data_IF_933394872680
#
_entry.id   IF_933394872680
#
_cell.length_a   1.000
_cell.length_b   1.000
_cell.length_c   1.000
_cell.angle_alpha   90.00
_cell.angle_beta   90.00
_cell.angle_gamma   90.00
#
_symmetry.space_group_name_H-M   'P 1'
#
loop_
_entity.id
_entity.type
_entity.pdbx_description
1 polymer ?
#
# COMPACT_ATOMS: atom_id res chain seq x y z
N UNK A 1 -15.97 24.08 -3.05
CA UNK A 1 -16.00 24.32 -4.64
C UNK A 1 -15.78 22.60 -4.58
N UNK A 2 -16.61 21.86 -5.85
CA UNK A 2 -16.51 20.84 -5.84
C UNK A 2 -15.80 21.24 -7.27
N UNK A 3 -14.80 19.67 -7.43
CA UNK A 3 -13.83 19.54 -8.71
C UNK A 3 -14.84 19.27 -9.68
N UNK A 4 -15.16 19.53 -10.80
CA UNK A 4 -15.69 19.43 -11.70
C UNK A 4 -15.28 18.04 -12.21
N UNK A 5 -15.39 17.19 -13.10
CA UNK A 5 -14.75 16.58 -14.24
C UNK A 5 -13.30 16.86 -14.75
N UNK A 6 -14.09 17.96 -15.22
CA UNK A 6 -13.08 19.25 -15.90
C UNK A 6 -11.73 19.15 -15.25
N UNK A 7 -11.41 19.42 -13.97
CA UNK A 7 -10.29 19.00 -13.03
C UNK A 7 -9.26 18.29 -12.79
N UNK A 8 -9.78 17.08 -13.81
CA UNK A 8 -9.54 15.95 -14.28
C UNK A 8 -9.24 15.70 -15.74
N UNK A 9 -9.24 16.61 -16.25
CA UNK A 9 -9.44 16.12 -18.23
C UNK A 9 -7.96 16.10 -18.31
N UNK A 10 -6.78 17.05 -17.67
CA UNK A 10 -5.58 16.37 -17.93
C UNK A 10 -5.32 14.98 -17.73
N UNK A 11 -5.88 14.03 -17.18
CA UNK A 11 -5.69 12.48 -16.47
C UNK A 11 -6.21 11.45 -17.16
N UNK A 12 -7.44 12.03 -17.95
CA UNK A 12 -8.19 11.41 -19.03
C UNK A 12 -7.40 10.37 -20.35
N UNK A 13 -6.22 10.80 -20.88
CA UNK A 13 -5.30 10.49 -21.94
C UNK A 13 -4.52 10.07 -20.96
N UNK A 14 -4.14 9.73 -19.66
CA UNK A 14 -3.04 8.94 -19.27
C UNK A 14 -3.87 7.41 -18.54
N UNK A 15 -5.35 7.49 -18.44
CA UNK A 15 -6.00 6.35 -17.49
C UNK A 15 -6.94 5.76 -18.08
N UNK A 16 -7.23 5.37 -19.80
CA UNK A 16 -8.53 5.03 -20.47
C UNK A 16 -8.90 3.39 -20.07
N UNK A 17 -8.12 3.10 -19.24
CA UNK A 17 -8.36 1.51 -18.92
C UNK A 17 -8.60 1.01 -17.64
N UNK A 18 -8.06 2.27 -16.59
CA UNK A 18 -8.02 1.94 -15.12
C UNK A 18 -6.27 1.53 -14.50
N UNK A 19 -6.51 1.53 -13.36
CA UNK A 19 -4.74 1.18 -12.76
C UNK A 19 -4.56 -0.32 -13.16
N UNK A 20 -3.05 -0.26 -13.87
CA UNK A 20 -2.48 -1.34 -14.40
C UNK A 20 -2.54 -2.30 -12.64
N UNK A 21 -2.41 -3.92 -12.70
CA UNK A 21 -2.32 -4.66 -12.03
C UNK A 21 -1.09 -5.46 -11.79
N UNK A 22 -0.42 -5.83 -10.99
CA UNK A 22 1.08 -6.29 -10.42
C UNK A 22 0.80 -7.80 -9.70
N UNK A 23 1.02 -8.94 -10.18
CA UNK A 23 1.18 -10.19 -9.40
C UNK A 23 2.50 -10.06 -8.73
N UNK A 24 2.50 -10.60 -7.57
CA UNK A 24 3.61 -10.88 -6.43
C UNK A 24 3.49 -12.34 -6.01
N UNK A 25 4.15 -13.29 -6.44
CA UNK A 25 4.48 -14.30 -5.60
C UNK A 25 5.12 -14.07 -4.13
N UNK A 26 4.31 -15.58 -3.71
CA UNK A 26 4.25 -15.67 -2.15
C UNK A 26 5.53 -17.10 -2.00
N UNK A 27 5.52 -17.93 -3.17
CA UNK A 27 6.97 -19.05 -2.93
C UNK A 27 7.56 -18.74 -3.96
N UNK A 28 8.71 -19.75 -4.42
CA UNK A 28 9.36 -19.98 -4.96
C UNK A 28 9.02 -20.48 -6.57
N UNK A 29 8.57 -19.87 -7.27
CA UNK A 29 8.40 -20.35 -8.84
C UNK A 29 6.84 -20.27 -9.11
N UNK A 30 6.07 -19.00 -8.18
CA UNK A 30 4.97 -19.07 -8.41
C UNK A 30 4.62 -18.65 -9.99
N UNK A 31 5.76 -16.95 -10.25
CA UNK A 31 5.69 -16.39 -11.13
C UNK A 31 5.30 -17.12 -12.60
N UNK A 32 6.55 -17.96 -12.30
CA UNK A 32 7.13 -19.04 -13.65
C UNK A 32 5.37 -19.75 -13.81
N UNK A 33 4.65 -20.72 -12.50
CA UNK A 33 3.59 -21.01 -12.61
C UNK A 33 2.72 -19.97 -13.23
N UNK A 34 2.63 -19.06 -13.05
CA UNK A 34 1.74 -18.27 -13.50
C UNK A 34 1.79 -18.13 -15.32
N UNK A 35 3.34 -17.94 -15.34
CA UNK A 35 3.54 -17.41 -16.94
C UNK A 35 3.05 -18.30 -17.95
N UNK A 36 3.24 -19.74 -17.21
CA UNK A 36 2.93 -21.06 -17.85
C UNK A 36 1.43 -21.30 -18.01
N UNK A 37 0.54 -20.75 -17.62
CA UNK A 37 -0.76 -20.60 -17.10
C UNK A 37 -1.29 -19.59 -18.34
N UNK A 38 -0.67 -18.28 -18.27
CA UNK A 38 -1.41 -17.57 -19.27
C UNK A 38 -0.26 -16.45 -20.44
N UNK A 39 0.81 -16.97 -20.23
CA UNK A 39 1.94 -16.29 -21.07
C UNK A 39 2.84 -15.40 -20.14
N UNK A 40 4.09 -15.22 -21.06
CA UNK A 40 4.93 -14.24 -20.39
C UNK A 40 4.68 -13.11 -20.03
N UNK A 41 4.81 -12.57 -19.07
CA UNK A 41 4.56 -11.37 -18.48
C UNK A 41 5.67 -10.03 -18.32
N UNK A 42 5.62 -8.93 -18.53
CA UNK A 42 6.67 -7.75 -18.63
C UNK A 42 7.11 -7.86 -17.23
N UNK A 43 8.21 -7.36 -16.70
CA UNK A 43 8.74 -6.99 -15.36
C UNK A 43 8.08 -5.87 -14.79
N UNK A 44 8.19 -5.66 -13.64
CA UNK A 44 7.98 -4.26 -13.31
C UNK A 44 9.37 -3.24 -12.73
N UNK A 45 9.83 -2.90 -13.12
CA UNK A 45 11.12 -1.88 -13.06
C UNK A 45 11.01 -1.07 -11.83
N UNK A 46 12.62 -1.84 -11.52
CA UNK A 46 12.75 -1.48 -10.30
C UNK A 46 12.75 -2.08 -9.19
N UNK A 47 11.90 -3.74 -9.59
CA UNK A 47 11.03 -4.86 -8.25
C UNK A 47 11.67 -5.68 -8.76
N UNK A 48 11.75 -6.66 -7.73
CA UNK A 48 12.56 -8.17 -7.48
C UNK A 48 11.55 -9.02 -8.92
N UNK A 49 12.43 -9.30 -10.18
CA UNK A 49 12.04 -9.90 -11.01
C UNK A 49 11.41 -11.24 -11.02
N UNK A 50 11.92 -12.33 -9.91
CA UNK A 50 11.71 -13.79 -9.67
C UNK A 50 10.35 -13.42 -9.16
N UNK A 51 9.77 -12.16 -8.19
CA UNK A 51 8.62 -12.56 -7.64
C UNK A 51 7.85 -11.40 -8.12
N UNK A 52 7.88 -10.53 -8.76
CA UNK A 52 6.86 -9.57 -9.41
C UNK A 52 6.50 -9.28 -10.79
N UNK A 53 5.80 -8.94 -10.99
CA UNK A 53 5.01 -9.34 -13.03
C UNK A 53 4.12 -8.31 -13.12
N UNK A 54 4.24 -7.73 -14.65
CA UNK A 54 3.14 -6.74 -14.74
C UNK A 54 1.67 -7.57 -15.20
N UNK A 55 0.79 -7.41 -14.86
CA UNK A 55 -0.50 -8.34 -15.50
C UNK A 55 -1.04 -7.40 -16.38
N UNK A 56 -0.93 -7.14 -18.24
CA UNK A 56 -1.70 -6.81 -19.07
C UNK A 56 -3.10 -6.84 -18.47
N UNK A 57 -3.80 -5.46 -18.98
CA UNK A 57 -5.26 -5.44 -19.20
C UNK A 57 -6.10 -6.61 -19.64
N UNK A 58 -5.43 -7.26 -20.60
CA UNK A 58 -6.49 -8.25 -21.92
C UNK A 58 -5.61 -9.16 -21.24
N UNK A 59 -4.78 -9.80 -20.20
CA UNK A 59 -4.95 -11.06 -19.30
C UNK A 59 -5.62 -10.95 -17.89
N UNK A 60 -5.83 -9.72 -17.65
CA UNK A 60 -6.16 -9.93 -16.02
C UNK A 60 -7.62 -10.58 -15.78
N UNK A 61 -9.11 -11.00 -16.70
CA UNK A 61 -9.66 -12.04 -16.37
C UNK A 61 -8.91 -13.11 -16.42
N UNK A 62 -8.05 -13.31 -17.51
CA UNK A 62 -6.97 -15.33 -16.90
C UNK A 62 -6.58 -15.30 -15.97
N UNK A 63 -5.68 -14.46 -15.75
CA UNK A 63 -4.70 -14.39 -14.41
C UNK A 63 -5.80 -14.26 -12.93
N UNK A 64 -6.65 -13.88 -13.36
CA UNK A 64 -8.19 -13.78 -11.57
C UNK A 64 -8.18 -15.29 -12.16
N UNK A 65 -8.49 -16.17 -13.17
CA UNK A 65 -8.85 -16.96 -13.00
C UNK A 65 -7.71 -18.24 -12.19
N UNK A 66 -6.57 -18.01 -12.37
CA UNK A 66 -5.39 -18.96 -11.96
C UNK A 66 -5.51 -19.43 -10.84
N UNK A 67 -5.49 -20.64 -10.01
CA UNK A 67 -5.89 -20.70 -8.96
C UNK A 67 -4.82 -20.20 -8.22
N UNK A 68 -3.63 -20.24 -7.93
CA UNK A 68 -2.29 -19.46 -7.45
C UNK A 68 -3.13 -18.11 -6.46
N UNK A 69 -4.00 -17.93 -7.04
CA UNK A 69 -4.18 -16.42 -6.29
C UNK A 69 -5.70 -16.81 -5.73
N UNK A 70 -6.06 -18.09 -5.45
CA UNK A 70 -7.07 -18.88 -4.74
C UNK A 70 -6.13 -19.26 -3.49
N UNK A 71 -5.33 -19.78 -4.09
CA UNK A 71 -4.57 -20.30 -2.57
C UNK A 71 -3.26 -20.04 -1.79
N UNK A 72 -3.03 -19.03 -2.63
CA UNK A 72 -2.18 -17.85 -2.00
C UNK A 72 -0.83 -17.63 -2.49
N UNK A 73 -0.54 -18.48 -3.06
CA UNK A 73 0.40 -18.25 -4.13
C UNK A 73 1.60 -17.57 -4.59
N UNK A 74 0.32 -16.69 -4.75
CA UNK A 74 0.46 -14.94 -5.37
C UNK A 74 -1.15 -14.09 -5.22
N UNK A 75 -0.40 -12.67 -4.64
CA UNK A 75 -1.64 -12.00 -4.81
C UNK A 75 -1.59 -10.61 -5.35
N UNK A 76 -2.53 -10.18 -6.01
CA UNK A 76 -2.71 -8.97 -6.55
C UNK A 76 -2.79 -7.85 -6.21
N UNK A 77 -1.66 -6.86 -6.76
CA UNK A 77 -1.47 -5.89 -6.15
C UNK A 77 -1.57 -4.59 -6.82
N UNK A 78 -1.24 -3.23 -6.57
CA UNK A 78 -0.95 -2.32 -8.04
C UNK A 78 0.34 -1.70 -7.78
N UNK A 79 0.60 -0.88 -8.82
CA UNK A 79 2.39 -0.78 -9.06
C UNK A 79 2.68 -0.46 -7.74
N UNK A 80 2.10 0.83 -7.65
CA UNK A 80 2.30 1.31 -6.43
C UNK A 80 2.53 0.78 -4.79
N UNK A 81 1.00 0.03 -4.78
CA UNK A 81 0.90 -0.78 -3.37
C UNK A 81 2.29 -1.78 -3.15
N UNK A 82 3.31 -2.39 -4.39
CA UNK A 82 3.92 -3.03 -4.19
C UNK A 82 5.30 -2.87 -4.02
N UNK A 83 5.36 -1.34 -4.00
CA UNK A 83 6.68 -0.78 -4.01
C UNK A 83 6.81 -0.36 -2.25
N UNK A 84 5.83 -0.35 -1.38
CA UNK A 84 5.88 -0.08 -0.01
C UNK A 84 6.46 -0.88 0.64
N UNK A 85 6.29 -2.11 1.04
CA UNK A 85 7.32 -3.32 1.42
C UNK A 85 8.31 -2.82 1.03
N UNK A 86 9.03 -2.96 0.24
CA UNK A 86 10.48 -2.71 -0.49
C UNK A 86 10.92 -1.69 0.55
N UNK A 87 10.19 -0.63 0.35
CA UNK A 87 10.92 0.85 1.16
C UNK A 87 10.74 0.68 2.71
N UNK A 88 10.33 -0.31 3.44
CA UNK A 88 9.97 -0.33 4.91
C UNK A 88 11.38 -1.03 4.97
N UNK A 89 11.49 -1.87 4.16
CA UNK A 89 13.51 -2.83 4.27
C UNK A 89 12.74 -3.65 5.27
N UNK A 90 11.72 -4.38 5.88
CA UNK A 90 11.51 -5.22 7.25
C UNK A 90 12.81 -6.47 6.87
N UNK A 91 13.37 -6.59 8.00
CA UNK A 91 13.92 -8.06 7.95
C UNK A 91 13.76 -9.78 8.71
N UNK A 92 14.06 -10.74 8.48
CA UNK A 92 13.71 -11.84 9.62
C UNK A 92 13.72 -10.94 10.83
N UNK A 93 13.08 -11.36 12.02
CA UNK A 93 13.65 -11.30 13.75
C UNK A 93 12.94 -9.79 13.50
N UNK A 94 12.60 -8.69 12.64
CA UNK A 94 11.84 -7.57 13.47
C UNK A 94 10.93 -7.72 13.90
N UNK A 95 10.44 -6.56 14.69
CA UNK A 95 9.31 -6.18 15.08
C UNK A 95 8.58 -5.44 14.30
N UNK A 96 7.41 -5.46 13.11
CA UNK A 96 6.82 -4.57 12.28
C UNK A 96 5.32 -4.29 12.82
N UNK A 97 5.26 -3.03 12.47
CA UNK A 97 3.42 -2.61 12.78
C UNK A 97 2.84 -2.60 11.62
N UNK A 98 2.11 -2.72 11.12
CA UNK A 98 1.07 -2.06 9.72
C UNK A 98 0.20 -1.48 10.18
N UNK A 99 -0.60 -0.35 10.11
CA UNK A 99 -1.08 0.09 11.46
C UNK A 99 -2.72 0.63 10.64
N UNK A 100 -2.63 0.90 9.00
CA UNK A 100 -4.03 0.18 8.32
C UNK A 100 -3.88 -0.53 7.62
N UNK A 101 -3.84 -2.06 7.96
CA UNK A 101 -3.53 -3.07 7.11
C UNK A 101 -4.55 -3.45 6.38
N UNK A 102 -6.11 -3.20 6.14
CA UNK A 102 -6.46 -4.22 5.21
C UNK A 102 -6.73 -3.53 3.45
N UNK A 103 -6.98 -4.37 2.96
CA UNK A 103 -7.33 -5.34 3.22
C UNK A 103 -6.08 -6.48 2.94
N UNK A 104 -4.89 -6.70 3.12
CA UNK A 104 -3.82 -7.08 4.19
C UNK A 104 -2.85 -7.42 3.08
N UNK A 105 -3.04 -6.63 1.58
CA UNK A 105 -1.86 -6.89 0.90
C UNK A 105 -0.47 -6.21 0.92
N UNK A 106 -0.09 -5.66 1.33
CA UNK A 106 0.87 -4.82 1.71
C UNK A 106 1.54 -5.46 3.47
N UNK A 107 0.84 -5.90 4.28
CA UNK A 107 0.95 -6.98 5.61
C UNK A 107 1.35 -8.27 4.88
N UNK A 108 0.91 -8.67 4.33
CA UNK A 108 1.55 -10.17 3.18
C UNK A 108 2.46 -9.85 2.80
N UNK A 109 2.87 -8.58 2.06
CA UNK A 109 4.22 -8.55 1.93
C UNK A 109 5.37 -8.06 2.55
N UNK A 110 4.66 -7.71 3.61
CA UNK A 110 5.46 -7.66 5.06
C UNK A 110 5.94 -9.03 5.85
N UNK A 111 5.27 -9.51 5.72
CA UNK A 111 5.28 -11.06 6.85
C UNK A 111 6.02 -11.86 5.62
N UNK A 112 5.24 -11.69 4.01
CA UNK A 112 6.89 -12.56 3.68
C UNK A 112 8.37 -12.19 3.24
N UNK A 113 8.00 -10.65 3.25
CA UNK A 113 9.99 -10.41 3.17
C UNK A 113 10.86 -10.93 4.59
N UNK A 114 9.37 -10.57 5.73
CA UNK A 114 10.17 -11.20 7.22
C UNK A 114 10.40 -13.07 7.22
N UNK A 115 10.02 -13.80 6.02
CA UNK A 115 10.11 -15.13 6.10
C UNK A 115 9.05 -15.61 7.36
N UNK A 116 8.24 -14.89 8.13
CA UNK A 116 7.59 -15.27 8.66
C UNK A 116 8.03 -15.27 10.61
N UNK A 117 9.33 -14.79 10.43
CA UNK A 117 10.40 -14.50 11.45
C UNK A 117 10.29 -13.02 12.06
N UNK A 118 10.03 -13.00 13.44
CA UNK A 118 9.85 -11.80 14.10
C UNK A 118 8.67 -11.39 14.45
N UNK A 119 8.00 -10.55 14.78
CA UNK A 119 6.92 -9.85 15.31
C UNK A 119 5.74 -9.17 14.07
N UNK A 120 4.86 -9.46 13.38
CA UNK A 120 3.79 -9.07 12.55
C UNK A 120 2.97 -8.65 13.21
N UNK A 121 3.13 -7.15 13.95
CA UNK A 121 1.19 -6.27 13.93
C UNK A 121 0.60 -5.81 13.04
N UNK A 122 -0.61 -6.01 13.33
CA UNK A 122 -1.42 -5.06 11.72
C UNK A 122 -2.88 -5.09 12.29
N UNK A 123 -3.22 -3.82 12.52
CA UNK A 123 -4.28 -3.20 12.70
C UNK A 123 -5.22 -2.44 11.36
N UNK A 124 -6.68 -2.84 11.99
CA UNK A 124 -7.69 -1.99 10.96
C UNK A 124 -8.86 -1.98 11.61
N UNK A 125 -9.15 -0.49 11.71
CA UNK A 125 -10.25 -0.36 12.30
C UNK A 125 -11.86 -0.51 12.55
N UNK A 126 -12.00 -0.96 10.91
CA UNK A 126 -13.30 -1.69 10.49
C UNK A 126 -13.32 -3.51 10.97
N UNK A 127 -14.34 -3.41 11.87
CA UNK A 127 -14.36 -5.41 12.03
C UNK A 127 -14.64 -6.15 10.73
N UNK A 128 -15.41 -5.10 9.74
CA UNK A 128 -15.34 -6.14 8.36
C UNK A 128 -13.97 -6.18 8.27
N UNK A 129 -13.78 -5.36 7.62
CA UNK A 129 -12.34 -5.45 7.10
C UNK A 129 -11.47 -5.83 7.70
N UNK A 130 -11.50 -5.73 9.04
CA UNK A 130 -10.08 -6.69 10.48
C UNK A 130 -10.68 -8.27 9.77
N UNK A 131 -11.94 -8.72 9.45
CA UNK A 131 -12.52 -10.23 9.17
C UNK A 131 -11.55 -10.49 7.66
N UNK A 132 -11.82 -9.59 6.88
CA UNK A 132 -11.30 -10.03 5.56
C UNK A 132 -9.39 -10.14 5.48
N UNK A 133 -8.79 -9.00 6.28
CA UNK A 133 -7.60 -9.32 6.52
C UNK A 133 -7.07 -10.38 7.14
N UNK A 134 -7.51 -11.45 8.21
CA UNK A 134 -7.30 -12.36 9.02
C UNK A 134 -7.48 -13.20 7.52
N UNK A 135 -8.69 -13.39 7.13
CA UNK A 135 -8.87 -14.40 5.85
C UNK A 135 -7.76 -14.15 4.88
N UNK A 136 -7.38 -13.08 4.31
CA UNK A 136 -5.88 -12.85 3.43
C UNK A 136 -4.81 -13.59 3.68
N UNK A 137 -4.52 -13.05 5.58
CA UNK A 137 -3.02 -13.20 5.64
C UNK A 137 -3.28 -14.51 5.93
N UNK A 138 -4.15 -15.45 6.17
CA UNK A 138 -4.30 -16.35 6.46
C UNK A 138 -4.34 -17.73 5.25
N UNK A 139 -4.73 -17.07 3.97
CA UNK A 139 -4.61 -17.49 2.73
C UNK A 139 -3.19 -17.14 2.28
N UNK A 140 -2.23 -16.56 2.56
CA UNK A 140 -1.39 -15.93 2.25
C UNK A 140 -0.11 -16.87 3.07
N UNK A 141 -0.23 -17.67 4.04
CA UNK A 141 0.36 -18.36 5.11
C UNK A 141 0.82 -17.41 6.10
N UNK A 142 0.60 -15.81 5.78
CA UNK A 142 1.08 -14.50 6.88
C UNK A 142 0.78 -15.27 8.58
N UNK A 143 1.60 -14.89 9.28
CA UNK A 143 1.66 -15.59 10.69
C UNK A 143 1.58 -13.47 11.14
N UNK A 144 0.38 -13.20 11.56
CA UNK A 144 -0.09 -11.71 12.23
C UNK A 144 -0.75 -11.83 13.38
N UNK A 145 -0.01 -11.11 14.14
CA UNK A 145 -1.32 -10.50 15.57
C UNK A 145 -1.93 -9.44 14.84
N UNK A 146 -3.56 -9.71 14.66
CA UNK A 146 -4.30 -8.86 14.04
C UNK A 146 -5.30 -7.47 15.23
N UNK A 147 -5.01 -6.83 15.09
CA UNK A 147 -5.91 -5.74 16.26
C UNK A 147 -6.87 -5.03 15.63
N UNK A 148 -7.72 -5.04 15.93
CA UNK A 148 -8.98 -4.63 15.63
C UNK A 148 -9.58 -2.79 16.43
N UNK A 149 -9.48 -1.78 16.07
CA UNK A 149 -9.50 -0.52 16.47
C UNK A 149 -8.73 0.74 16.29
N UNK A 150 -9.55 1.70 16.54
CA UNK A 150 -8.92 3.33 15.79
C UNK A 150 -7.14 3.44 16.31
N UNK A 151 -6.52 3.46 14.93
CA UNK A 151 -4.59 3.61 14.80
C UNK A 151 -4.47 4.56 15.37
N UNK A 152 -5.33 5.57 15.12
CA UNK A 152 -4.41 7.15 15.44
C UNK A 152 -4.08 7.38 17.27
N UNK A 153 -4.73 6.34 18.08
CA UNK A 153 -4.06 5.84 19.97
C UNK A 153 -3.67 4.90 19.90
N UNK A 154 -3.32 3.81 19.12
CA UNK A 154 -2.77 2.93 19.33
C UNK A 154 -1.36 3.20 19.59
N UNK A 155 -0.19 3.67 18.75
CA UNK A 155 0.79 4.07 19.04
C UNK A 155 1.40 4.23 20.68
N UNK A 156 0.87 4.93 20.45
CA UNK A 156 0.90 5.31 22.57
C UNK A 156 0.93 4.51 23.64
N UNK A 157 -0.23 3.20 23.12
CA UNK A 157 -0.58 2.40 23.53
C UNK A 157 0.51 1.06 23.38
N UNK A 158 1.15 0.80 22.83
CA UNK A 158 2.16 -0.03 22.33
C UNK A 158 3.33 0.22 22.18
N UNK A 159 3.18 1.72 22.99
CA UNK A 159 4.91 2.23 22.95
C UNK A 159 6.28 1.80 22.13
N UNK A 160 7.32 2.49 22.09
CA UNK A 160 8.22 2.28 21.15
C UNK A 160 8.97 1.48 21.39
N UNK A 161 8.34 0.18 20.54
CA UNK A 161 8.64 -1.04 19.98
C UNK A 161 8.77 -2.15 19.08
N UNK A 162 8.48 -0.98 18.13
CA UNK A 162 8.66 -1.75 16.61
C UNK A 162 9.94 -0.74 16.04
N UNK A 163 10.58 -2.02 15.58
CA UNK A 163 11.67 -1.90 14.21
C UNK A 163 10.92 -1.18 13.07
N UNK A 164 9.94 -1.66 13.22
CA UNK A 164 9.36 -0.90 11.60
C UNK A 164 8.38 -0.37 11.62
N UNK A 165 7.39 0.80 10.89
CA UNK A 165 6.08 1.22 11.31
C UNK A 165 5.78 1.21 9.78
N UNK A 166 5.19 0.69 9.44
CA UNK A 166 4.01 1.64 7.95
C UNK A 166 2.77 2.33 8.53
N UNK A 167 2.68 3.22 7.75
CA UNK A 167 1.10 3.78 7.99
C UNK A 167 0.66 4.24 6.52
N UNK A 168 -0.06 3.31 6.62
CA UNK A 168 -0.52 3.00 4.76
C UNK A 168 -1.76 3.43 4.79
N UNK A 169 -2.26 5.42 4.68
CA UNK A 169 -2.83 6.20 5.19
C UNK A 169 -4.20 5.56 4.33
N UNK A 170 -6.05 5.86 5.06
CA UNK A 170 -7.34 5.89 4.28
C UNK A 170 -6.90 7.26 3.69
N UNK A 171 -7.16 7.52 2.33
CA UNK A 171 -6.88 8.78 1.65
C UNK A 171 -8.10 9.20 0.37
N UNK A 172 -7.67 10.00 -0.24
CA UNK A 172 -9.00 10.59 -1.13
C UNK A 172 -8.81 9.76 -2.30
N UNK A 173 -7.87 9.16 -2.38
CA UNK A 173 -7.30 8.20 -4.11
C UNK A 173 -7.57 8.94 -5.49
N UNK A 174 -7.10 10.37 -5.23
CA UNK A 174 -7.32 11.15 -6.28
C UNK A 174 -6.13 10.34 -6.95
N UNK A 175 -5.13 9.28 -6.76
CA UNK A 175 -4.19 8.85 -8.23
C UNK A 175 -4.39 7.54 -8.23
N UNK A 176 -6.17 7.35 -7.88
CA UNK A 176 -7.06 6.25 -8.43
C UNK A 176 -8.04 6.54 -9.22
N UNK A 177 -8.03 8.00 -9.25
CA UNK A 177 -9.53 8.50 -10.42
C UNK A 177 -9.79 7.79 -11.14
N UNK A 178 -11.06 7.34 -12.26
CA UNK A 178 -10.82 6.38 -13.45
C UNK A 178 -12.01 7.38 -13.67
N UNK A 179 -11.81 8.08 -14.81
CA UNK A 179 -13.56 9.25 -15.44
C UNK A 179 -14.74 8.35 -15.61
N UNK A 180 -14.29 7.29 -16.33
CA UNK A 180 -14.92 6.24 -16.81
C UNK A 180 -15.89 5.07 -15.34
N UNK A 181 -15.76 5.42 -14.40
CA UNK A 181 -16.13 5.19 -13.38
C UNK A 181 -16.36 5.87 -12.23
N UNK A 182 -17.84 6.23 -12.32
CA UNK A 182 -17.66 7.98 -11.26
C UNK A 182 -18.22 7.28 -9.77
N UNK A 183 -17.61 6.00 -9.02
CA UNK A 183 -17.57 5.42 -8.06
C UNK A 183 -16.28 5.66 -7.75
N UNK A 184 -14.81 6.33 -8.27
CA UNK A 184 -13.98 6.36 -7.87
C UNK A 184 -13.47 7.52 -7.52
N UNK A 185 -14.65 8.80 -8.19
CA UNK A 185 -14.32 10.07 -7.68
C UNK A 185 -15.86 10.28 -6.75
N UNK A 186 -16.84 9.89 -6.94
CA UNK A 186 -18.16 10.20 -6.26
C UNK A 186 -18.05 10.86 -4.86
N UNK A 187 -17.46 10.42 -4.15
CA UNK A 187 -17.37 11.05 -2.61
C UNK A 187 -16.35 11.62 -2.32
N UNK A 188 -15.45 12.17 -3.63
CA UNK A 188 -14.29 13.67 -3.30
C UNK A 188 -15.06 14.51 -2.94
N UNK A 189 -14.51 15.57 -1.98
CA UNK A 189 -14.74 17.01 -1.99
C UNK A 189 -13.52 16.84 -1.03
N UNK A 190 -13.61 19.16 -1.52
CA UNK A 190 -12.74 19.57 -0.71
C UNK A 190 -12.42 18.86 1.25
N UNK A 191 -13.76 19.17 1.27
CA UNK A 191 -14.28 18.98 3.14
C UNK A 191 -13.52 17.26 3.70
N UNK A 192 -13.81 16.44 2.49
CA UNK A 192 -13.76 14.94 2.37
C UNK A 192 -11.82 15.53 3.08
N UNK A 193 -11.16 15.36 2.31
CA UNK A 193 -9.77 15.78 2.24
C UNK A 193 -9.40 16.33 3.26
N UNK A 194 -10.29 17.20 3.72
CA UNK A 194 -9.23 18.51 5.05
C UNK A 194 -9.97 16.82 6.16
N UNK A 195 -10.73 16.57 6.12
CA UNK A 195 -11.05 15.53 7.20
C UNK A 195 -10.13 13.95 6.99
N UNK A 196 -9.99 13.98 6.08
CA UNK A 196 -8.53 12.75 5.67
C UNK A 196 -7.23 13.27 6.24
N UNK A 197 -7.07 14.57 5.61
CA UNK A 197 -5.60 15.05 6.32
C UNK A 197 -5.08 15.14 7.89
N UNK A 198 -6.00 15.55 8.41
CA UNK A 198 -6.49 15.40 9.95
C UNK A 198 -6.22 14.20 10.42
N UNK A 199 -7.22 13.03 9.80
CA UNK A 199 -6.63 11.53 10.62
C UNK A 199 -5.62 11.28 10.14
N UNK A 200 -4.62 11.46 8.89
CA UNK A 200 -3.45 10.88 8.29
C UNK A 200 -2.42 11.71 9.10
N UNK A 201 -2.78 12.82 9.74
CA UNK A 201 -1.25 13.22 10.34
C UNK A 201 -1.44 12.61 11.48
N UNK A 202 -3.12 12.14 12.74
CA UNK A 202 -3.25 11.55 13.86
C UNK A 202 -2.42 10.06 13.52
N UNK A 203 -2.76 9.35 12.49
CA UNK A 203 -2.59 8.16 12.10
C UNK A 203 -0.20 8.37 12.18
N UNK A 204 0.28 9.46 11.49
CA UNK A 204 1.45 8.99 11.18
C UNK A 204 2.51 9.55 13.00
N UNK A 205 1.56 10.77 13.71
CA UNK A 205 1.98 10.47 14.78
C UNK A 205 2.11 9.15 16.07
N UNK A 206 0.89 8.28 15.75
CA UNK A 206 0.29 7.20 16.33
C UNK A 206 1.99 6.15 15.54
N UNK A 207 2.01 6.03 14.76
CA UNK A 207 3.23 5.39 14.16
C UNK A 207 4.56 5.53 14.72
N UNK A 208 4.81 7.23 14.58
CA UNK A 208 5.96 7.21 15.28
C UNK A 208 6.16 7.32 16.85
N UNK A 209 5.11 6.84 17.26
CA UNK A 209 4.99 7.14 18.85
C UNK A 209 5.02 5.20 19.10
N UNK A 210 4.83 4.66 18.03
CA UNK A 210 5.50 3.47 18.09
C UNK A 210 6.43 2.82 17.69
N UNK A 211 7.62 3.82 16.79
CA UNK A 211 8.48 3.31 16.90
C UNK A 211 9.44 3.28 17.46
N UNK A 212 10.69 2.54 17.39
CA UNK A 212 11.88 2.56 18.09
C UNK A 212 13.22 4.14 17.87
N UNK A 213 13.71 4.44 18.78
CA UNK A 213 15.15 4.88 18.30
C UNK A 213 15.72 4.19 17.29
N UNK A 214 16.14 4.59 15.96
CA UNK A 214 16.80 4.22 15.34
C UNK A 214 15.84 3.53 14.51
N UNK A 215 14.65 3.10 14.31
CA UNK A 215 13.45 2.78 13.72
C UNK A 215 13.39 3.63 12.25
N UNK A 216 12.57 2.51 11.31
CA UNK A 216 12.22 2.97 10.19
C UNK A 216 10.46 3.23 9.66
N UNK A 217 10.20 4.36 9.30
CA UNK A 217 8.37 4.48 9.45
C UNK A 217 8.32 4.90 7.96
N UNK A 218 7.41 4.13 7.26
CA UNK A 218 6.82 4.40 5.56
C UNK A 218 5.34 4.98 6.04
N UNK A 219 5.32 6.24 5.52
CA UNK A 219 4.17 6.99 5.20
C UNK A 219 3.73 6.62 3.54
N UNK A 220 2.43 6.51 3.16
CA UNK A 220 1.84 6.26 1.71
C UNK A 220 0.85 6.86 1.60
N UNK A 221 -0.23 7.10 0.52
CA UNK A 221 -1.25 7.35 -0.08
C UNK A 221 -1.05 7.17 -1.41
N UNK A 222 -2.71 6.44 -1.94
CA UNK A 222 -2.84 6.76 -3.42
C UNK A 222 -3.73 8.34 -3.68
N UNK A 223 -3.19 9.00 -3.12
CA UNK A 223 -3.55 10.35 -3.42
C UNK A 223 -2.38 11.52 -4.07
N UNK A 224 -2.66 12.18 -4.96
CA UNK A 224 -1.79 13.21 -5.51
C UNK A 224 -1.67 14.39 -4.84
N UNK A 225 -2.54 14.85 -3.60
CA UNK A 225 -2.82 16.32 -3.29
C UNK A 225 -1.68 16.65 -2.17
N UNK A 226 -1.24 17.44 -2.23
CA UNK A 226 -0.15 17.61 -1.29
C UNK A 226 -0.72 18.07 0.16
N UNK A 227 -1.90 18.47 0.80
CA UNK A 227 -2.57 18.20 1.74
C UNK A 227 -2.16 16.87 2.52
N UNK A 228 -2.38 15.76 1.66
CA UNK A 228 -2.27 14.94 2.27
C UNK A 228 -1.46 13.64 2.11
N UNK A 229 -0.26 14.37 1.41
CA UNK A 229 1.19 14.13 1.25
C UNK A 229 2.12 14.85 2.40
N UNK A 230 2.62 16.18 1.33
CA UNK A 230 3.81 16.70 1.86
C UNK A 230 3.45 17.42 3.11
N UNK A 231 2.25 17.92 3.20
CA UNK A 231 1.55 18.83 4.28
C UNK A 231 1.08 18.16 5.20
N UNK A 232 1.22 16.47 5.19
CA UNK A 232 0.74 15.82 6.91
C UNK A 232 2.70 15.31 7.41
N UNK A 233 3.41 15.27 6.67
CA UNK A 233 4.74 14.73 7.00
C UNK A 233 5.70 15.71 7.22
N UNK A 234 5.56 17.12 6.99
CA UNK A 234 6.15 18.16 7.38
C UNK A 234 5.68 18.73 8.65
N UNK A 235 5.28 18.16 9.69
CA UNK A 235 4.73 18.07 10.88
C UNK A 235 5.14 16.93 11.57
N UNK A 236 6.07 16.48 11.78
CA UNK A 236 6.82 15.47 12.00
C UNK A 236 7.81 15.93 14.12
N UNK A 237 7.80 14.94 14.42
CA UNK A 237 8.64 15.31 15.76
C UNK A 237 10.41 15.72 15.51
N UNK A 238 10.85 16.42 16.51
CA UNK A 238 12.37 17.17 15.88
C UNK A 238 13.24 15.83 15.81
N UNK A 239 13.29 14.64 16.60
CA UNK A 239 13.82 13.29 16.31
C UNK A 239 13.58 12.17 15.51
N UNK A 240 12.73 13.09 14.50
CA UNK A 240 12.52 12.13 13.18
C UNK A 240 13.31 12.83 12.07
N UNK A 241 13.77 12.40 11.04
CA UNK A 241 13.86 13.13 9.34
C UNK A 241 13.45 12.17 8.49
N UNK A 242 13.13 12.53 7.51
CA UNK A 242 12.59 12.47 6.17
C UNK A 242 14.07 11.92 5.66
N UNK A 243 13.93 10.75 5.34
CA UNK A 243 15.15 10.11 4.58
C UNK A 243 15.26 10.69 2.77
N UNK A 244 13.71 10.17 2.24
CA UNK A 244 13.47 10.64 1.28
C UNK A 244 11.65 10.88 1.31
N UNK A 245 11.70 11.18 -0.25
CA UNK A 245 10.01 11.04 -0.27
C UNK A 245 9.57 10.45 -2.51
N UNK A 246 8.93 9.95 -2.41
CA UNK A 246 8.92 9.29 -3.74
C UNK A 246 6.93 9.58 -4.26
N UNK A 247 7.12 10.26 -5.40
CA UNK A 247 5.50 10.93 -5.93
C UNK A 247 5.92 10.13 -7.25
N UNK A 248 4.61 9.11 -7.39
CA UNK A 248 4.39 8.41 -8.86
C UNK A 248 3.23 9.38 -9.31
N UNK A 249 3.04 10.05 -10.37
CA UNK A 249 2.15 10.37 -11.15
C UNK A 249 1.78 9.42 -12.32
N UNK A 250 0.24 9.56 -12.10
CA UNK A 250 -0.58 8.34 -13.25
C UNK A 250 0.27 8.31 -14.62
N UNK A 251 1.03 7.46 -15.31
CA UNK A 251 1.60 7.65 -16.60
C UNK A 251 1.09 6.17 -17.08
N UNK A 252 0.83 6.23 -18.56
CA UNK A 252 0.76 5.28 -19.14
C UNK A 252 2.03 5.16 -20.15
N UNK A 253 3.05 3.91 -19.18
CA UNK A 253 4.07 3.24 -19.78
C UNK A 253 3.66 1.46 -19.91
N UNK A 254 3.55 1.82 -21.72
CA UNK A 254 3.05 0.11 -21.93
C UNK A 254 4.23 -0.56 -21.17
N UNK A 255 3.72 -2.25 -20.97
CA UNK A 255 2.40 -2.46 -20.62
C UNK A 255 1.42 -2.42 -19.51
N UNK A 256 2.21 -1.37 -18.41
CA UNK A 256 1.99 -0.74 -17.62
C UNK A 256 1.09 0.89 -16.94
N UNK A 257 -0.32 0.41 -16.78
CA UNK A 257 -0.64 1.46 -16.26
C UNK A 257 -0.51 2.36 -14.79
N UNK A 258 -0.03 3.05 -14.62
CA UNK A 258 0.64 3.56 -13.19
C UNK A 258 -0.33 4.24 -12.32
N UNK A 259 -0.62 3.74 -11.32
CA UNK A 259 -1.29 4.80 -10.64
C UNK A 259 -0.75 5.90 -9.55
N UNK A 260 -1.23 7.01 -9.39
CA UNK A 260 -0.75 8.13 -8.79
C UNK A 260 -0.55 7.54 -7.50
N UNK A 261 0.71 8.24 -6.60
CA UNK A 261 1.02 7.24 -5.73
C UNK A 261 1.99 7.89 -4.90
N UNK A 262 2.06 8.43 -3.38
CA UNK A 262 2.98 9.19 -2.54
C UNK A 262 3.26 8.01 -1.73
N UNK A 263 4.74 8.60 -1.07
CA UNK A 263 5.20 7.68 -0.38
C UNK A 263 6.52 8.34 0.44
N UNK A 264 6.84 8.53 1.38
CA UNK A 264 7.97 9.09 1.88
C UNK A 264 8.42 7.77 3.46
N UNK A 265 9.36 7.83 3.11
CA UNK A 265 10.41 7.21 4.09
C UNK A 265 11.06 8.39 5.53
N UNK A 266 11.01 7.78 6.84
CA UNK A 266 11.26 8.23 7.69
C UNK A 266 11.88 7.37 8.53
N UNK A 267 12.73 8.02 9.60
CA UNK A 267 13.55 7.16 10.50
C UNK A 267 13.47 8.26 11.72
N UNK A 268 13.85 7.40 12.60
CA UNK A 268 13.75 7.92 13.90
C UNK A 268 15.25 8.02 14.43
N UNK A 269 15.42 9.06 15.15
CA UNK A 269 17.15 9.43 15.22
C UNK A 269 17.42 9.34 16.53
#
# INVERSE_FOLDING_TARGET
MSLSPEAFLGWEAALPFGPGRVARGHCEGAMEQLEAAIGPLPELPGSDPECIRVVPTECLEQAKSWPGFHDGRAWMHTAGSVRVAPELQPSPGDRVLDLCAAPGSKAGHLGWMMKNQGELVVNEQSRIRSQRLRRNLKLMNIDATVLTGPGESLGRRLGPTFDRVLVDVPCSGTGRVWLGDPKTWAEWSPRAVKRLAKLQRMLLHSGLAALKPGGTLVYSTCSLLEDENEAVIQKIPDDVIIEHTMRYTPARTEPLIEEGFFLARLRRV
#
